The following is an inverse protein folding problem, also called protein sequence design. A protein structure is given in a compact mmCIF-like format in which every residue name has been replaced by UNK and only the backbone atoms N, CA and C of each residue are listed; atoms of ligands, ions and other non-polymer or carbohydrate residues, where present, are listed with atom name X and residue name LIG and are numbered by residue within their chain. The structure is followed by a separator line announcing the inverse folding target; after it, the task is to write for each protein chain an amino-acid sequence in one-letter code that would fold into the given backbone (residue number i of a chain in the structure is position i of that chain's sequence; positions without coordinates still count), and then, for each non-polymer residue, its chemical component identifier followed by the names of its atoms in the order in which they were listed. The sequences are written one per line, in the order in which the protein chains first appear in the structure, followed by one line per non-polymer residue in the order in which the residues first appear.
data_IF_173839370372
#
_entry.id   IF_173839370372
#
_cell.length_a   1.000
_cell.length_b   1.000
_cell.length_c   1.000
_cell.angle_alpha   90.00
_cell.angle_beta   90.00
_cell.angle_gamma   90.00
#
_symmetry.space_group_name_H-M   'P 1'
#
loop_
_entity.id
_entity.type
_entity.pdbx_description
1 polymer ?
#
# COMPACT_ATOMS: atom_id res chain seq x y z
N UNK A 1 -14.49 77.27 -39.21
CA UNK A 1 -14.92 76.21 -38.74
C UNK A 1 -13.67 75.58 -37.47
N UNK A 2 -12.80 76.27 -37.09
CA UNK A 2 -13.02 76.17 -35.36
C UNK A 2 -12.39 74.81 -34.99
N UNK A 3 -11.70 75.03 -33.63
CA UNK A 3 -10.38 75.70 -34.25
C UNK A 3 -9.37 74.99 -32.67
N UNK A 4 -7.73 75.45 -32.81
CA UNK A 4 -6.95 75.77 -31.59
C UNK A 4 -6.64 74.70 -30.62
N UNK A 5 -5.69 74.58 -30.76
CA UNK A 5 -4.69 75.51 -29.51
C UNK A 5 -3.12 74.47 -29.42
N UNK A 6 -1.54 74.80 -29.78
CA UNK A 6 -0.71 75.49 -29.53
C UNK A 6 -0.25 74.75 -27.80
N UNK A 7 0.86 74.29 -27.77
CA UNK A 7 2.32 74.49 -28.05
C UNK A 7 3.40 73.94 -26.76
N UNK A 8 4.09 73.98 -27.00
CA UNK A 8 5.44 73.87 -25.79
C UNK A 8 5.83 72.69 -25.43
N UNK A 9 6.86 71.76 -25.70
CA UNK A 9 8.53 71.77 -25.52
C UNK A 9 8.85 71.92 -24.18
N UNK A 10 10.02 71.46 -24.09
CA UNK A 10 10.91 71.67 -22.94
C UNK A 10 10.86 70.75 -21.67
N UNK A 11 11.63 70.20 -21.34
CA UNK A 11 13.17 69.85 -21.16
C UNK A 11 13.14 68.61 -19.49
N UNK A 12 14.57 67.72 -20.31
CA UNK A 12 15.35 67.18 -19.12
C UNK A 12 15.57 67.36 -17.88
N UNK A 13 16.23 66.14 -17.38
CA UNK A 13 16.97 65.67 -16.27
C UNK A 13 16.20 64.56 -15.66
N UNK A 14 17.24 63.73 -15.02
CA UNK A 14 18.30 63.27 -14.30
C UNK A 14 18.30 62.98 -13.29
N UNK A 15 18.43 61.57 -12.68
CA UNK A 15 18.99 60.86 -11.35
C UNK A 15 17.83 61.30 -9.91
N UNK A 16 17.36 60.06 -9.38
CA UNK A 16 18.31 59.83 -7.88
C UNK A 16 17.36 58.36 -7.52
N UNK A 17 17.88 57.09 -7.00
CA UNK A 17 18.05 56.23 -5.91
C UNK A 17 17.16 56.15 -4.34
N UNK A 18 16.29 55.38 -4.87
CA UNK A 18 16.26 54.76 -3.25
C UNK A 18 15.30 52.86 -3.45
N UNK A 19 16.16 52.25 -2.77
CA UNK A 19 15.93 50.87 -2.08
C UNK A 19 14.26 50.63 -1.94
N UNK A 20 13.31 49.79 -2.23
CA UNK A 20 12.75 49.15 -1.27
C UNK A 20 12.35 47.77 -2.15
N UNK A 21 12.76 46.51 -3.00
CA UNK A 21 11.55 45.97 -2.96
C UNK A 21 12.29 44.37 -2.90
N UNK A 22 12.06 43.98 -1.50
CA UNK A 22 12.16 42.71 -0.82
C UNK A 22 10.79 42.24 -0.46
N UNK A 23 10.05 41.34 -1.30
CA UNK A 23 8.84 40.35 -1.17
C UNK A 23 8.22 39.72 -2.29
N UNK A 24 8.21 38.57 -2.51
CA UNK A 24 7.50 37.97 -3.17
C UNK A 24 8.57 37.07 -3.84
N UNK A 25 9.30 36.33 -3.80
CA UNK A 25 9.45 34.61 -4.00
C UNK A 25 8.33 34.18 -3.59
N UNK A 26 7.42 33.54 -4.95
CA UNK A 26 6.33 32.61 -4.24
C UNK A 26 7.20 31.84 -3.62
N UNK A 27 6.31 30.93 -2.73
CA UNK A 27 6.79 30.10 -1.70
C UNK A 27 7.35 28.39 -2.82
N UNK A 28 7.80 27.95 -2.53
CA UNK A 28 8.74 26.74 -3.40
C UNK A 28 7.16 26.16 -2.92
N UNK A 29 6.65 25.59 -3.73
CA UNK A 29 5.43 24.75 -3.76
C UNK A 29 5.98 23.95 -3.39
N UNK A 30 6.39 23.29 -1.73
CA UNK A 30 6.67 21.51 -1.23
C UNK A 30 5.76 20.67 -2.45
N UNK A 31 6.53 20.11 -2.65
CA UNK A 31 5.85 18.71 -4.13
C UNK A 31 5.13 18.05 -3.05
N UNK A 32 4.16 17.92 -4.39
CA UNK A 32 2.77 17.30 -3.94
C UNK A 32 2.78 15.81 -3.11
N UNK A 33 2.68 15.51 -1.94
CA UNK A 33 3.08 14.10 -1.27
C UNK A 33 2.75 12.69 -2.07
N UNK A 34 3.90 12.26 -2.29
CA UNK A 34 4.17 10.87 -3.09
C UNK A 34 3.81 9.90 -2.08
N UNK A 35 2.38 8.74 -2.67
CA UNK A 35 2.37 7.52 -2.12
C UNK A 35 3.16 6.65 -2.31
N UNK A 36 3.86 5.93 -2.03
CA UNK A 36 4.75 4.38 -1.89
C UNK A 36 3.42 3.51 -2.51
N UNK A 37 3.63 3.06 -3.46
CA UNK A 37 2.74 1.77 -3.96
C UNK A 37 1.88 1.09 -3.26
N UNK A 38 0.45 1.35 -3.22
CA UNK A 38 -0.28 0.29 -2.14
C UNK A 38 0.20 0.81 -0.59
N UNK A 39 0.71 1.81 -0.61
CA UNK A 39 0.57 2.19 0.83
C UNK A 39 -0.39 3.00 1.02
N UNK A 40 -1.26 3.57 2.48
CA UNK A 40 -1.78 4.64 2.80
C UNK A 40 -1.16 6.15 3.40
N UNK A 41 -0.08 5.63 3.60
CA UNK A 41 1.02 7.05 3.96
C UNK A 41 1.78 7.51 3.09
N UNK A 42 1.54 8.75 2.71
CA UNK A 42 2.71 9.71 1.64
C UNK A 42 3.68 10.88 1.79
N UNK A 43 3.79 11.31 1.53
CA UNK A 43 5.13 11.94 2.07
C UNK A 43 5.92 12.71 0.92
N UNK A 44 6.32 14.03 1.07
CA UNK A 44 7.02 14.81 0.23
C UNK A 44 8.65 14.47 0.77
N UNK A 45 8.80 13.11 -0.81
CA UNK A 45 10.06 12.94 -0.20
C UNK A 45 11.39 14.26 -0.31
N UNK A 46 12.78 14.16 0.42
CA UNK A 46 13.80 14.82 0.29
C UNK A 46 14.07 14.72 -1.26
N UNK A 47 15.12 15.84 -1.47
CA UNK A 47 16.04 15.39 -2.67
C UNK A 47 16.95 14.45 -2.74
N UNK A 48 16.79 13.67 -3.75
CA UNK A 48 17.59 12.30 -4.54
C UNK A 48 17.16 11.36 -3.85
N UNK A 49 15.88 11.45 -2.90
CA UNK A 49 15.18 10.08 -2.64
C UNK A 49 14.11 10.22 -3.63
N UNK A 50 14.10 8.93 -4.25
CA UNK A 50 13.10 8.03 -4.84
C UNK A 50 12.09 6.78 -4.98
N UNK A 51 11.02 6.48 -5.11
CA UNK A 51 10.46 5.50 -5.18
C UNK A 51 10.91 3.91 -5.15
N UNK A 52 11.91 3.46 -3.88
CA UNK A 52 12.02 2.20 -3.54
C UNK A 52 11.33 0.90 -4.58
N UNK A 53 12.32 0.12 -5.23
CA UNK A 53 11.90 -1.13 -6.22
C UNK A 53 11.66 -2.11 -5.01
N UNK A 54 12.02 -2.36 -3.85
CA UNK A 54 12.44 -3.61 -3.01
C UNK A 54 11.68 -3.63 -1.76
N UNK A 55 10.86 -2.27 -1.36
CA UNK A 55 10.08 -1.92 -0.06
C UNK A 55 9.21 -1.10 -0.20
N UNK A 56 8.13 -0.72 0.36
CA UNK A 56 6.99 0.25 0.02
C UNK A 56 7.97 1.60 0.66
N UNK A 57 8.10 2.21 0.31
CA UNK A 57 9.11 3.50 0.45
C UNK A 57 9.49 4.42 -0.33
N UNK A 58 10.82 5.11 -0.12
CA UNK A 58 12.30 5.84 -0.87
C UNK A 58 13.15 5.42 -0.68
N UNK A 59 14.00 5.83 -1.40
CA UNK A 59 15.39 5.86 -1.41
C UNK A 59 16.48 6.20 -2.12
N UNK A 60 17.45 6.75 -1.89
CA UNK A 60 18.79 7.39 -3.02
C UNK A 60 19.15 5.99 -4.04
N UNK A 61 19.38 6.74 -5.05
CA UNK A 61 19.90 5.93 -6.45
C UNK A 61 21.30 5.10 -5.87
N UNK A 62 21.75 5.20 -4.43
CA UNK A 62 23.46 4.40 -3.92
C UNK A 62 22.38 3.29 -2.79
N UNK A 63 21.33 3.16 -2.82
CA UNK A 63 20.71 2.69 -1.68
C UNK A 63 20.91 2.92 -0.63
N UNK A 64 21.94 4.22 0.02
CA UNK A 64 22.09 4.30 1.10
C UNK A 64 21.45 4.71 2.42
N UNK A 65 20.38 5.91 2.10
CA UNK A 65 19.37 6.09 2.65
C UNK A 65 17.80 5.36 2.21
N UNK A 66 17.54 5.02 3.12
CA UNK A 66 16.25 4.01 3.09
C UNK A 66 15.40 4.81 3.95
N UNK A 67 14.32 4.91 3.90
CA UNK A 67 12.98 5.39 4.34
C UNK A 67 11.95 4.71 4.06
N UNK A 68 11.32 3.78 4.70
CA UNK A 68 10.43 2.73 5.01
C UNK A 68 9.33 3.40 5.60
N UNK A 69 8.14 3.08 4.69
CA UNK A 69 6.63 2.97 5.00
C UNK A 69 6.00 1.91 5.31
N UNK A 70 4.96 1.86 6.18
CA UNK A 70 4.35 0.77 6.50
C UNK A 70 3.18 1.04 7.24
N UNK A 71 2.36 0.13 8.03
CA UNK A 71 1.20 0.30 8.37
C UNK A 71 1.15 -0.64 9.94
N UNK A 72 1.01 -0.47 11.32
CA UNK A 72 0.20 -1.02 12.60
C UNK A 72 -0.91 -0.90 12.87
N UNK A 73 -1.43 -2.07 13.58
CA UNK A 73 -2.68 -1.84 14.25
C UNK A 73 -2.76 -0.64 15.32
N UNK A 74 -4.32 0.07 14.84
CA UNK A 74 -4.60 1.04 15.16
C UNK A 74 -4.16 1.84 16.59
N UNK A 75 -4.10 0.92 17.64
CA UNK A 75 -4.19 1.02 18.79
C UNK A 75 -2.20 0.99 19.10
N UNK A 76 -1.34 0.88 18.56
CA UNK A 76 -0.27 1.25 18.34
C UNK A 76 0.46 2.96 18.55
N UNK A 77 -0.39 3.52 17.83
CA UNK A 77 -0.47 5.04 17.87
C UNK A 77 -0.92 5.58 19.26
N UNK A 78 -2.08 5.10 19.90
CA UNK A 78 -2.36 5.13 21.34
C UNK A 78 -0.95 5.15 22.47
N UNK A 79 -0.75 3.84 22.20
CA UNK A 79 0.20 3.17 23.28
C UNK A 79 1.75 3.69 23.29
N UNK A 80 2.26 4.25 21.63
CA UNK A 80 3.36 5.39 21.90
C UNK A 80 2.98 6.96 21.86
N UNK A 81 1.75 7.32 21.77
CA UNK A 81 1.59 8.39 22.76
C UNK A 81 0.96 8.57 23.67
N UNK A 82 0.75 7.62 24.93
CA UNK A 82 0.58 7.40 25.75
C UNK A 82 2.34 7.42 26.58
N UNK A 83 3.23 6.62 25.70
CA UNK A 83 4.50 6.43 26.41
C UNK A 83 5.71 7.65 26.19
N UNK A 84 5.03 8.46 24.70
CA UNK A 84 5.65 10.10 24.88
C UNK A 84 5.32 10.74 26.17
N UNK A 85 3.52 10.83 26.81
CA UNK A 85 3.40 11.37 28.02
C UNK A 85 4.31 11.51 28.81
N UNK A 86 4.28 9.79 28.96
CA UNK A 86 5.01 8.87 30.43
C UNK A 86 6.31 9.08 30.80
N UNK A 87 7.26 9.23 30.23
CA UNK A 87 8.39 9.17 30.46
C UNK A 87 9.21 10.32 29.75
N UNK A 88 10.33 11.01 30.28
CA UNK A 88 11.71 11.84 29.88
C UNK A 88 12.23 10.27 28.92
N UNK A 89 13.32 11.09 27.88
CA UNK A 89 14.47 10.48 26.93
C UNK A 89 14.92 9.43 27.72
N UNK A 90 15.03 8.18 27.14
CA UNK A 90 15.76 7.28 27.42
C UNK A 90 17.14 7.15 27.06
N UNK A 91 18.35 7.03 27.67
CA UNK A 91 19.95 7.25 27.43
C UNK A 91 20.30 7.27 25.78
N UNK A 92 20.29 7.68 24.91
CA UNK A 92 20.33 8.09 23.21
C UNK A 92 19.11 7.47 23.01
N UNK A 93 17.93 7.90 23.32
CA UNK A 93 16.84 7.87 21.94
C UNK A 93 16.10 9.42 22.66
N UNK A 94 15.86 9.92 21.66
CA UNK A 94 15.17 11.58 21.66
C UNK A 94 13.94 11.48 20.94
N UNK A 95 13.21 11.50 22.11
CA UNK A 95 11.24 11.66 21.80
C UNK A 95 11.47 13.09 21.20
N UNK A 96 10.89 12.59 20.03
CA UNK A 96 10.44 14.31 19.64
C UNK A 96 8.67 14.22 19.24
N UNK A 97 7.91 14.94 18.53
CA UNK A 97 6.62 15.53 17.83
C UNK A 97 6.77 16.40 16.63
N UNK A 98 5.84 16.12 15.68
CA UNK A 98 5.93 17.04 14.76
C UNK A 98 4.03 16.81 14.20
N UNK A 99 3.52 18.09 14.29
CA UNK A 99 2.50 18.09 13.35
C UNK A 99 2.24 17.35 11.61
N UNK A 100 1.45 16.90 11.58
CA UNK A 100 1.11 16.45 10.27
C UNK A 100 -0.43 16.80 9.85
N UNK A 101 -0.61 16.71 8.62
CA UNK A 101 -2.17 17.16 8.53
C UNK A 101 -2.85 15.74 8.94
N UNK A 102 -2.55 14.47 8.94
CA UNK A 102 -2.76 13.28 9.93
C UNK A 102 -3.04 13.53 11.12
N UNK A 103 -2.35 14.70 12.20
CA UNK A 103 -2.55 15.40 13.57
C UNK A 103 -1.31 15.00 13.85
N UNK A 104 -0.92 15.27 15.14
CA UNK A 104 0.57 15.29 15.49
C UNK A 104 0.81 13.82 15.81
N UNK A 105 2.38 13.57 15.69
CA UNK A 105 3.00 12.39 14.89
C UNK A 105 4.27 12.72 15.96
N UNK A 106 4.15 11.33 15.90
CA UNK A 106 5.55 10.81 17.20
C UNK A 106 6.45 10.29 16.89
N UNK A 107 7.62 10.99 17.17
CA UNK A 107 9.03 9.88 16.69
C UNK A 107 10.27 9.92 17.31
N UNK A 108 10.79 8.98 17.03
CA UNK A 108 12.67 9.00 18.43
C UNK A 108 13.76 9.29 17.23
N UNK A 109 14.84 9.43 17.51
CA UNK A 109 15.77 9.52 17.11
C UNK A 109 17.26 8.92 17.73
N UNK A 110 17.65 7.87 17.00
CA UNK A 110 18.64 6.95 17.74
C UNK A 110 19.99 6.86 16.91
N UNK A 111 20.85 6.80 17.32
CA UNK A 111 22.17 6.68 16.75
C UNK A 111 22.60 5.08 17.26
N UNK A 112 23.08 3.76 15.63
CA UNK A 112 22.74 2.72 16.21
C UNK A 112 24.11 2.34 15.20
N UNK A 113 25.05 1.43 15.63
CA UNK A 113 25.81 0.63 14.51
C UNK A 113 25.20 -0.41 14.31
N UNK A 114 25.65 0.09 12.81
CA UNK A 114 25.16 -1.40 11.87
C UNK A 114 26.16 -1.98 11.08
N UNK A 115 26.80 -3.53 11.59
CA UNK A 115 28.15 -3.74 11.62
C UNK A 115 29.01 -2.57 12.22
N UNK A 116 29.99 -1.93 10.67
CA UNK A 116 31.30 -1.38 11.17
C UNK A 116 30.65 0.00 11.41
N UNK A 117 29.68 0.62 10.69
CA UNK A 117 29.54 1.84 10.51
C UNK A 117 28.12 2.30 11.30
N UNK A 118 28.14 3.42 11.55
CA UNK A 118 26.66 4.36 12.29
C UNK A 118 26.21 4.50 11.35
N UNK A 119 25.21 4.62 12.10
CA UNK A 119 23.72 4.87 10.93
C UNK A 119 22.46 5.77 12.24
N UNK A 120 22.13 7.02 11.62
CA UNK A 120 21.47 7.46 12.32
C UNK A 120 20.23 7.23 11.61
N UNK A 121 19.08 6.92 12.65
CA UNK A 121 17.74 6.06 12.66
C UNK A 121 16.32 7.18 13.15
N UNK A 122 15.54 7.57 12.56
CA UNK A 122 13.95 7.53 12.98
C UNK A 122 12.87 6.99 12.95
N UNK A 123 12.16 6.73 13.65
CA UNK A 123 10.75 6.09 13.50
C UNK A 123 9.80 7.21 14.12
N UNK A 124 9.00 7.00 13.13
CA UNK A 124 7.46 7.88 13.36
C UNK A 124 6.41 6.68 13.16
N UNK A 125 5.63 7.31 14.22
CA UNK A 125 4.06 6.89 14.24
C UNK A 125 3.74 8.00 13.89
N UNK A 126 1.87 8.12 13.23
CA UNK A 126 0.88 9.15 12.95
C UNK A 126 0.13 8.03 12.82
N UNK A 127 -1.28 9.27 13.43
CA UNK A 127 -2.66 8.65 13.51
C UNK A 127 -2.75 8.68 11.69
N UNK A 128 -3.85 7.41 11.91
CA UNK A 128 -4.59 7.18 10.82
C UNK A 128 -5.96 6.78 10.76
N UNK A 129 -6.75 6.80 11.72
CA UNK A 129 -7.86 6.18 12.22
C UNK A 129 -8.16 4.69 12.13
N UNK A 130 -8.17 3.77 11.51
CA UNK A 130 -8.24 2.50 11.61
C UNK A 130 -7.39 1.82 11.22
N UNK A 131 -5.99 2.29 11.26
CA UNK A 131 -4.36 2.14 11.46
C UNK A 131 -3.72 2.71 11.97
N UNK A 132 -2.61 2.70 12.37
CA UNK A 132 -1.24 3.78 12.38
C UNK A 132 -0.50 3.23 12.03
N UNK A 133 0.11 4.77 10.80
CA UNK A 133 0.69 5.14 9.94
C UNK A 133 2.49 4.95 10.72
N UNK A 134 3.34 4.17 10.04
CA UNK A 134 4.50 4.00 9.99
C UNK A 134 5.45 4.63 9.17
N UNK A 135 6.84 5.73 9.70
CA UNK A 135 7.97 5.69 8.64
C UNK A 135 9.09 5.62 9.69
N UNK A 136 9.94 4.49 8.63
CA UNK A 136 11.37 4.16 9.53
C UNK A 136 12.41 4.95 8.59
N UNK A 137 13.64 5.98 8.62
CA UNK A 137 14.48 6.60 7.89
C UNK A 137 15.74 6.03 8.71
N UNK A 138 16.63 5.87 7.78
CA UNK A 138 18.33 4.87 7.73
C UNK A 138 18.71 5.96 7.41
N UNK A 139 19.62 6.81 8.16
CA UNK A 139 20.95 7.72 7.04
C UNK A 139 22.05 7.58 7.69
N UNK A 140 22.97 6.76 6.90
CA UNK A 140 24.08 6.90 6.81
C UNK A 140 25.41 8.15 7.42
N UNK A 141 26.40 7.74 8.27
CA UNK A 141 26.90 9.17 8.49
C UNK A 141 27.78 10.12 7.39
N UNK A 142 27.78 9.44 6.48
CA UNK A 142 28.46 10.05 5.24
C UNK A 142 27.63 10.88 4.27
N UNK A 143 25.75 10.99 4.83
CA UNK A 143 25.03 10.89 4.10
C UNK A 143 24.54 12.26 5.48
N UNK A 144 24.43 12.37 6.37
CA UNK A 144 23.91 13.23 7.29
C UNK A 144 24.02 14.67 7.00
N UNK A 145 25.10 15.05 6.21
CA UNK A 145 25.00 16.28 5.79
C UNK A 145 23.94 17.05 4.67
N UNK A 146 23.56 15.97 4.74
CA UNK A 146 22.78 16.47 3.11
C UNK A 146 21.14 15.92 4.04
N UNK A 147 21.25 14.72 4.73
CA UNK A 147 19.80 14.36 5.21
C UNK A 147 20.13 14.64 6.74
N UNK A 148 20.39 15.94 7.29
CA UNK A 148 20.00 15.84 8.56
C UNK A 148 18.75 16.11 9.59
N UNK A 149 19.03 16.42 10.36
CA UNK A 149 17.69 16.02 11.41
C UNK A 149 16.39 17.16 11.37
N UNK A 150 17.08 18.09 10.97
CA UNK A 150 15.80 19.09 10.11
C UNK A 150 15.17 18.60 8.78
N UNK A 151 15.74 18.69 8.34
CA UNK A 151 15.76 17.83 6.68
C UNK A 151 14.47 16.64 6.85
N UNK A 152 14.85 15.76 7.84
CA UNK A 152 13.83 14.59 8.03
C UNK A 152 12.56 14.56 9.00
N UNK A 153 13.01 15.61 9.80
CA UNK A 153 11.69 16.30 10.51
C UNK A 153 10.73 16.88 9.39
N UNK A 154 11.46 18.23 8.12
CA UNK A 154 10.43 18.34 7.25
C UNK A 154 9.72 17.83 6.62
N UNK A 155 10.52 16.33 6.24
CA UNK A 155 9.78 15.67 5.59
C UNK A 155 8.88 14.74 6.46
N UNK A 156 9.17 14.20 7.55
CA UNK A 156 8.16 14.06 8.82
C UNK A 156 6.26 14.81 8.24
N UNK A 157 6.80 16.17 8.59
CA UNK A 157 5.78 17.41 8.70
C UNK A 157 5.16 16.89 7.20
N UNK A 158 5.39 16.91 6.39
CA UNK A 158 4.81 16.62 5.00
C UNK A 158 3.82 15.06 4.82
N UNK A 159 4.07 14.28 5.98
CA UNK A 159 3.32 12.88 6.47
C UNK A 159 1.73 13.48 6.04
N UNK A 160 1.22 12.21 4.83
CA UNK A 160 -0.02 12.82 4.78
C UNK A 160 -1.21 11.34 4.62
N UNK A 161 -2.60 10.95 4.70
CA UNK A 161 -2.87 9.41 4.66
C UNK A 161 -4.29 9.65 4.20
N UNK A 162 -4.11 8.69 3.37
CA UNK A 162 -5.20 8.28 2.49
C UNK A 162 -6.00 7.47 3.09
N UNK A 163 -7.58 7.79 3.00
CA UNK A 163 -8.63 6.67 3.67
C UNK A 163 -7.98 5.40 3.03
N UNK A 164 -8.16 5.15 1.69
CA UNK A 164 -8.21 3.79 1.12
C UNK A 164 -7.11 4.21 0.22
N UNK A 165 -6.21 2.94 -0.74
CA UNK A 165 -5.67 2.46 -2.12
C UNK A 165 -6.21 2.75 -2.83
N UNK A 166 -6.36 3.13 -3.94
CA UNK A 166 -7.34 3.11 -5.22
C UNK A 166 -7.66 2.23 -5.72
N UNK A 167 -8.66 1.30 -6.00
CA UNK A 167 -8.85 0.31 -6.65
C UNK A 167 -7.79 0.09 -7.59
N UNK A 168 -7.50 1.37 -8.71
CA UNK A 168 -7.17 0.50 -10.12
C UNK A 168 -5.33 0.38 -9.53
N UNK A 169 -5.30 1.34 -8.45
CA UNK A 169 -3.32 1.08 -8.28
C UNK A 169 -3.27 -0.37 -7.43
N UNK A 170 -4.43 -0.98 -6.88
CA UNK A 170 -4.34 -2.29 -6.25
C UNK A 170 -4.28 -3.47 -6.77
N UNK A 171 -5.26 -3.32 -8.26
CA UNK A 171 -5.09 -4.12 -9.89
C UNK A 171 -3.55 -4.01 -10.33
N UNK A 172 -3.10 -3.06 -9.83
CA UNK A 172 -1.88 -2.74 -10.77
C UNK A 172 -1.00 -3.42 -10.43
N UNK A 173 -0.89 -3.33 -8.92
CA UNK A 173 0.57 -4.17 -7.81
C UNK A 173 0.53 -5.47 -8.44
N UNK A 174 -0.50 -5.75 -8.73
CA UNK A 174 -0.65 -7.50 -9.38
C UNK A 174 -0.08 -8.00 -10.00
N UNK A 175 0.49 -9.68 -10.40
CA UNK A 175 1.12 -9.88 -11.23
C UNK A 175 0.34 -10.20 -12.45
N UNK A 176 -0.95 -9.73 -12.60
CA UNK A 176 -1.61 -10.75 -13.44
C UNK A 176 -2.78 -9.10 -13.79
N UNK A 177 -3.49 -8.87 -14.67
CA UNK A 177 -4.80 -8.08 -15.08
C UNK A 177 -5.60 -8.74 -14.97
N UNK A 178 -7.38 -7.91 -14.13
CA UNK A 178 -8.11 -8.33 -13.88
C UNK A 178 -8.71 -7.07 -14.18
N UNK A 179 -9.50 -8.00 -15.52
CA UNK A 179 -10.64 -7.04 -16.48
C UNK A 179 -12.16 -7.08 -15.59
N UNK A 180 -12.72 -8.46 -15.54
CA UNK A 180 -13.55 -7.81 -14.76
C UNK A 180 -14.14 -8.05 -13.70
N UNK A 181 -14.45 -7.46 -12.78
CA UNK A 181 -14.96 -7.81 -11.23
C UNK A 181 -16.22 -8.02 -10.71
N UNK A 182 -17.25 -8.26 -11.37
CA UNK A 182 -18.69 -8.90 -11.24
C UNK A 182 -19.55 -8.63 -10.55
N UNK A 183 -19.41 -7.10 -10.21
CA UNK A 183 -20.07 -6.37 -9.19
C UNK A 183 -19.20 -6.44 -7.72
N UNK A 184 -18.29 -7.33 -7.42
CA UNK A 184 -17.67 -6.84 -6.13
C UNK A 184 -16.72 -5.53 -5.58
N UNK A 185 -17.71 -4.97 -4.89
CA UNK A 185 -18.16 -3.80 -4.41
C UNK A 185 -16.45 -3.72 -3.53
N UNK A 186 -15.88 -4.35 -2.92
CA UNK A 186 -15.21 -4.15 -2.11
C UNK A 186 -13.65 -4.95 -2.65
N UNK A 187 -12.59 -4.39 -2.95
CA UNK A 187 -11.32 -4.38 -3.42
C UNK A 187 -10.14 -4.27 -2.46
N UNK A 188 -9.44 -5.30 -2.30
CA UNK A 188 -8.52 -4.92 -1.17
C UNK A 188 -7.09 -6.14 -1.30
N UNK A 189 -5.58 -5.75 -1.45
CA UNK A 189 -4.83 -6.29 -1.34
C UNK A 189 -4.58 -7.12 -0.04
N UNK A 190 -4.27 -8.22 0.13
CA UNK A 190 -4.09 -8.95 1.61
C UNK A 190 -2.67 -8.56 1.81
N UNK A 191 -1.74 -8.68 0.94
CA UNK A 191 -0.55 -8.55 0.90
C UNK A 191 0.13 -7.32 -0.72
N UNK A 192 0.57 -6.53 -0.41
CA UNK A 192 1.04 -5.30 -1.48
C UNK A 192 2.01 -6.53 -2.65
N UNK A 193 1.02 -6.82 -4.00
CA UNK A 193 1.39 -7.32 -4.97
C UNK A 193 1.77 -8.94 -4.77
N UNK A 194 0.81 -9.72 -3.70
CA UNK A 194 0.61 -11.49 -3.56
C UNK A 194 -0.68 -11.51 -3.73
N UNK A 195 -1.64 -10.91 -3.31
CA UNK A 195 -2.69 -11.25 -3.10
C UNK A 195 -3.66 -10.37 -2.83
N UNK A 196 -4.70 -10.55 -3.95
CA UNK A 196 -6.17 -9.21 -3.33
C UNK A 196 -7.70 -10.36 -3.43
N UNK A 197 -8.25 -9.64 -2.36
CA UNK A 197 -9.26 -10.07 -2.38
C UNK A 197 -10.62 -9.13 -3.20
N UNK A 198 -11.84 -9.64 -3.36
CA UNK A 198 -12.82 -8.90 -4.34
C UNK A 198 -14.01 -9.29 -3.30
N UNK A 199 -14.75 -9.11 -2.73
CA UNK A 199 -16.14 -9.05 -1.64
C UNK A 199 -17.01 -8.25 -2.25
N UNK A 200 -18.24 -9.61 -1.58
CA UNK A 200 -19.78 -8.08 -1.32
C UNK A 200 -19.71 -7.82 -0.11
N UNK A 201 -19.19 -8.54 0.85
CA UNK A 201 -18.72 -7.61 2.52
C UNK A 201 -17.83 -7.18 2.56
N UNK A 202 -17.51 -6.31 3.67
CA UNK A 202 -16.75 -5.59 4.16
C UNK A 202 -15.28 -6.09 5.11
N UNK A 203 -14.60 -5.52 5.42
CA UNK A 203 -13.58 -6.30 6.29
C UNK A 203 -13.59 -6.24 7.76
N UNK A 204 -14.72 -5.09 8.32
CA UNK A 204 -14.71 -4.78 9.39
C UNK A 204 -15.93 -5.63 9.76
N UNK A 205 -16.60 -6.38 9.60
CA UNK A 205 -17.94 -7.21 9.65
C UNK A 205 -17.23 -8.58 9.02
N UNK A 206 -16.48 -8.72 8.11
CA UNK A 206 -15.50 -10.11 7.87
C UNK A 206 -15.99 -10.15 6.49
N UNK A 207 -15.33 -11.18 5.50
CA UNK A 207 -15.68 -11.23 4.18
C UNK A 207 -16.83 -12.93 4.34
N UNK A 208 -16.56 -13.38 5.25
CA UNK A 208 -17.01 -14.79 5.32
C UNK A 208 -18.98 -14.77 5.01
N UNK A 209 -19.42 -13.59 5.45
CA UNK A 209 -20.99 -13.45 5.75
C UNK A 209 -21.48 -13.92 3.93
N UNK A 210 -20.65 -12.99 3.60
CA UNK A 210 -20.94 -13.19 2.01
C UNK A 210 -20.04 -13.56 0.90
N UNK A 211 -20.58 -13.45 -0.37
CA UNK A 211 -19.67 -13.48 -1.72
C UNK A 211 -18.32 -13.09 -1.60
N UNK A 212 -17.06 -13.68 -1.60
CA UNK A 212 -15.65 -13.26 -1.88
C UNK A 212 -15.40 -14.43 -2.97
N UNK A 213 -13.84 -13.72 -3.45
CA UNK A 213 -12.42 -13.96 -4.03
C UNK A 213 -11.54 -13.80 -3.70
N UNK A 214 -10.42 -14.89 -2.97
CA UNK A 214 -8.61 -14.50 -3.20
C UNK A 214 -8.43 -14.82 -4.12
N UNK A 215 -7.18 -13.77 -5.05
CA UNK A 215 -6.78 -14.20 -6.14
C UNK A 215 -5.24 -13.72 -5.76
N UNK A 216 -4.17 -14.95 -5.91
CA UNK A 216 -3.62 -14.46 -5.62
C UNK A 216 -2.20 -15.18 -6.87
N UNK A 217 -0.80 -15.30 -6.22
CA UNK A 217 0.02 -16.37 -7.32
C UNK A 217 0.79 -16.97 -6.08
N UNK A 218 1.05 -18.29 -6.19
CA UNK A 218 1.47 -18.98 -4.96
C UNK A 218 2.84 -19.61 -5.77
N UNK A 219 4.08 -19.70 -5.04
CA UNK A 219 5.24 -19.75 -5.16
C UNK A 219 5.42 -21.23 -5.61
N UNK A 220 4.72 -22.05 -5.75
CA UNK A 220 4.58 -23.81 -6.04
C UNK A 220 3.88 -23.80 -6.95
N UNK A 221 4.08 -25.27 -7.72
CA UNK A 221 3.66 -26.03 -8.43
C UNK A 221 3.76 -27.30 -8.39
N UNK A 222 2.98 -27.97 -8.91
CA UNK A 222 3.14 -29.84 -9.50
C UNK A 222 4.53 -29.58 -10.09
N UNK A 223 5.71 -30.95 -9.33
CA UNK A 223 6.75 -31.23 -10.06
C UNK A 223 6.37 -31.96 -11.33
N UNK A 224 5.12 -32.66 -11.49
CA UNK A 224 5.16 -33.15 -12.75
C UNK A 224 3.74 -32.75 -13.09
N UNK A 225 3.36 -33.11 -14.39
CA UNK A 225 2.23 -33.05 -14.60
C UNK A 225 0.84 -33.94 -14.15
N UNK A 226 1.15 -35.26 -13.79
CA UNK A 226 0.63 -36.11 -13.26
C UNK A 226 0.28 -35.57 -11.60
N UNK A 227 1.32 -35.03 -11.11
CA UNK A 227 1.18 -34.58 -9.72
C UNK A 227 -0.03 -33.98 -9.53
N UNK A 228 -0.62 -32.74 -10.81
CA UNK A 228 -1.23 -31.88 -10.80
C UNK A 228 -2.82 -32.24 -10.22
N UNK A 229 -3.78 -33.31 -9.70
CA UNK A 229 -4.50 -33.48 -9.42
C UNK A 229 -4.08 -33.46 -7.46
N UNK A 230 -3.09 -34.14 -7.04
CA UNK A 230 -3.16 -34.33 -5.76
C UNK A 230 -2.36 -33.20 -5.59
N UNK A 231 -1.62 -32.51 -6.48
CA UNK A 231 -1.10 -30.84 -5.87
C UNK A 231 -2.78 -29.88 -5.48
N UNK A 232 -3.47 -29.75 -6.61
CA UNK A 232 -4.98 -29.39 -6.25
C UNK A 232 -5.60 -29.23 -5.08
N UNK A 233 -5.63 -30.69 -5.10
CA UNK A 233 -6.70 -31.46 -3.39
C UNK A 233 -5.88 -31.15 -2.19
N UNK A 234 -4.02 -30.89 -2.22
CA UNK A 234 -3.69 -30.70 -1.29
C UNK A 234 -3.66 -29.32 -0.67
N UNK A 235 -3.68 -28.47 -2.33
CA UNK A 235 -3.70 -27.02 -1.96
C UNK A 235 -4.75 -26.76 -1.51
N UNK A 236 -5.98 -27.34 -1.86
CA UNK A 236 -7.03 -26.91 -0.93
C UNK A 236 -8.04 -26.82 -0.04
N UNK A 237 -6.79 -27.80 0.85
CA UNK A 237 -6.83 -28.37 2.38
C UNK A 237 -6.07 -27.14 2.98
N UNK A 238 -5.53 -26.30 2.31
CA UNK A 238 -4.52 -25.14 2.96
C UNK A 238 -5.36 -23.59 2.80
N UNK A 239 -6.92 -23.52 2.53
CA UNK A 239 -7.42 -22.53 2.43
C UNK A 239 -7.77 -21.86 4.00
N UNK A 240 -6.93 -20.88 4.08
CA UNK A 240 -7.40 -19.48 5.33
C UNK A 240 -8.67 -19.98 6.16
N UNK A 241 -8.87 -19.85 6.80
CA UNK A 241 -10.54 -19.33 7.42
C UNK A 241 -11.36 -20.48 7.14
N UNK A 242 -10.68 -21.96 6.84
CA UNK A 242 -11.62 -22.93 6.08
C UNK A 242 -12.17 -24.03 6.98
N UNK A 243 -12.73 -24.32 7.43
CA UNK A 243 -12.80 -25.65 8.54
C UNK A 243 -13.98 -26.97 8.05
N UNK A 244 -13.73 -28.17 8.31
CA UNK A 244 -14.69 -28.92 8.41
C UNK A 244 -14.27 -29.28 6.57
N UNK A 245 -13.91 -29.36 5.80
CA UNK A 245 -13.50 -29.22 4.43
C UNK A 245 -13.74 -30.13 4.06
N UNK A 246 -14.92 -30.67 3.04
CA UNK A 246 -15.20 -31.85 2.17
C UNK A 246 -14.90 -31.71 0.66
N UNK A 247 -13.84 -32.13 0.34
CA UNK A 247 -13.41 -32.35 -1.30
C UNK A 247 -14.72 -32.67 -2.03
N UNK A 248 -15.52 -32.32 -2.97
CA UNK A 248 -17.24 -32.51 -3.56
C UNK A 248 -16.51 -32.79 -4.64
N UNK A 249 -15.75 -31.86 -5.20
CA UNK A 249 -15.02 -32.39 -6.98
C UNK A 249 -13.75 -32.33 -7.19
N UNK A 250 -13.20 -32.50 -7.40
CA UNK A 250 -11.76 -32.14 -8.40
C UNK A 250 -11.64 -32.47 -9.96
N UNK A 251 -11.79 -31.90 -10.51
CA UNK A 251 -11.22 -32.02 -12.49
C UNK A 251 -10.39 -31.16 -12.94
N UNK A 252 -9.89 -31.57 -14.06
CA UNK A 252 -9.08 -30.90 -14.77
C UNK A 252 -9.91 -29.92 -15.32
N UNK A 253 -9.15 -29.16 -15.47
CA UNK A 253 -9.85 -28.18 -17.04
C UNK A 253 -8.90 -27.31 -17.53
N UNK A 254 -8.98 -26.42 -18.00
CA UNK A 254 -7.88 -25.39 -19.14
C UNK A 254 -8.84 -24.06 -18.51
N UNK A 255 -7.84 -23.05 -18.39
CA UNK A 255 -8.00 -21.55 -17.73
C UNK A 255 -7.42 -20.87 -18.61
N UNK A 256 -7.87 -19.86 -19.55
CA UNK A 256 -7.44 -19.36 -20.50
C UNK A 256 -6.07 -20.02 -21.07
N UNK A 257 -6.71 -21.20 -21.62
CA UNK A 257 -5.62 -22.20 -22.52
C UNK A 257 -4.24 -23.18 -21.65
N UNK A 258 -4.65 -22.67 -20.24
CA UNK A 258 -3.05 -23.39 -19.40
C UNK A 258 -3.75 -24.43 -18.52
N UNK A 259 -3.14 -25.39 -18.46
CA UNK A 259 -3.49 -26.49 -17.55
C UNK A 259 -3.93 -26.10 -16.39
N UNK A 260 -4.95 -26.67 -15.83
CA UNK A 260 -5.67 -26.35 -14.48
C UNK A 260 -6.69 -27.22 -13.74
N UNK A 261 -6.78 -27.04 -12.60
CA UNK A 261 -7.55 -27.75 -12.16
C UNK A 261 -8.86 -26.86 -11.19
N UNK A 262 -10.25 -27.18 -11.37
CA UNK A 262 -11.23 -27.11 -10.31
C UNK A 262 -11.60 -27.82 -9.57
N UNK A 263 -11.60 -27.17 -7.96
CA UNK A 263 -12.00 -27.97 -6.77
C UNK A 263 -12.79 -27.39 -6.12
N UNK A 264 -13.98 -28.58 -5.59
CA UNK A 264 -15.20 -27.40 -4.89
C UNK A 264 -15.10 -28.43 -3.60
N UNK A 265 -15.29 -27.30 -2.70
CA UNK A 265 -15.56 -28.04 -1.38
C UNK A 265 -16.59 -27.43 -0.31
N UNK A 266 -17.27 -27.97 0.21
CA UNK A 266 -18.16 -27.92 1.18
C UNK A 266 -17.51 -27.73 2.71
N UNK A 267 -17.89 -26.83 3.33
CA UNK A 267 -17.11 -26.47 4.66
C UNK A 267 -17.83 -25.56 5.48
N UNK A 268 -16.95 -25.16 6.62
CA UNK A 268 -17.52 -24.18 7.66
C UNK A 268 -16.44 -23.01 7.74
N UNK A 269 -16.96 -21.32 7.64
CA UNK A 269 -15.81 -20.61 7.19
C UNK A 269 -16.58 -19.50 8.22
N UNK A 270 -15.59 -18.53 8.99
CA UNK A 270 -15.47 -17.35 9.67
C UNK A 270 -15.90 -17.81 10.89
N UNK A 271 -16.41 -16.58 12.17
CA UNK A 271 -16.66 -16.93 13.39
C UNK A 271 -17.80 -17.49 13.84
N UNK A 272 -18.47 -17.38 13.33
CA UNK A 272 -20.08 -17.61 12.94
C UNK A 272 -20.76 -18.92 12.45
N UNK A 273 -19.21 -19.58 12.42
CA UNK A 273 -19.55 -21.35 11.38
C UNK A 273 -20.33 -21.64 10.50
N UNK A 274 -20.60 -20.16 9.10
CA UNK A 274 -20.93 -20.06 8.30
C UNK A 274 -20.79 -21.35 7.44
N UNK A 275 -22.14 -22.49 7.01
CA UNK A 275 -21.97 -22.92 5.88
C UNK A 275 -21.36 -22.54 4.81
N UNK A 276 -20.40 -23.13 4.10
CA UNK A 276 -19.73 -22.54 2.84
C UNK A 276 -19.82 -23.04 1.82
N UNK A 277 -19.82 -22.91 0.54
CA UNK A 277 -19.39 -23.98 -0.53
C UNK A 277 -18.32 -23.53 -1.30
N UNK A 278 -16.74 -23.44 -1.40
CA UNK A 278 -15.90 -23.11 -1.20
C UNK A 278 -15.55 -23.42 -3.51
N UNK A 279 -15.04 -22.69 -4.49
CA UNK A 279 -14.40 -23.51 -4.98
C UNK A 279 -12.45 -22.97 -5.06
N UNK A 280 -11.80 -23.60 -5.76
CA UNK A 280 -10.37 -23.31 -5.97
C UNK A 280 -10.46 -23.46 -7.24
N UNK A 281 -9.79 -22.70 -8.23
CA UNK A 281 -9.33 -22.67 -9.41
C UNK A 281 -7.56 -22.67 -9.09
N UNK A 282 -6.98 -23.49 -9.73
CA UNK A 282 -5.65 -23.24 -10.23
C UNK A 282 -5.13 -23.46 -11.15
N UNK A 283 -4.45 -22.40 -11.86
CA UNK A 283 -3.80 -22.53 -13.50
C UNK A 283 -2.27 -22.36 -13.38
N UNK A 284 -2.37 -23.73 -13.44
CA UNK A 284 -0.45 -24.07 -13.79
C UNK A 284 0.22 -23.48 -14.61
N UNK A 285 1.68 -22.85 -14.29
CA UNK A 285 2.06 -21.40 -14.91
C UNK A 285 3.78 -22.35 -14.55
N UNK A 286 4.86 -21.95 -15.38
CA UNK A 286 6.17 -23.04 -15.15
C UNK A 286 6.83 -23.30 -13.90
N UNK A 287 6.92 -21.96 -13.22
CA UNK A 287 7.43 -21.86 -11.90
C UNK A 287 5.96 -21.56 -10.63
N UNK A 288 5.29 -21.04 -10.93
CA UNK A 288 4.15 -20.97 -10.04
C UNK A 288 3.08 -21.12 -10.47
N UNK A 289 1.59 -21.04 -9.56
CA UNK A 289 0.66 -21.40 -10.02
C UNK A 289 -0.05 -20.18 -9.50
N UNK A 290 -1.22 -19.94 -10.25
CA UNK A 290 -2.34 -18.71 -10.42
C UNK A 290 -3.66 -19.23 -9.44
N UNK A 291 -3.46 -19.42 -8.09
CA UNK A 291 -4.78 -19.82 -7.27
C UNK A 291 -5.98 -18.55 -7.38
N UNK A 292 -7.28 -18.97 -7.29
CA UNK A 292 -7.93 -18.22 -7.21
C UNK A 292 -8.90 -19.23 -6.34
N UNK A 293 -9.62 -18.68 -5.45
CA UNK A 293 -10.68 -18.90 -4.37
C UNK A 293 -11.71 -18.45 -4.46
N UNK A 294 -12.91 -18.85 -4.48
CA UNK A 294 -14.34 -18.60 -4.67
C UNK A 294 -15.18 -19.27 -3.38
N UNK A 295 -15.81 -18.12 -2.56
CA UNK A 295 -16.55 -18.84 -1.17
C UNK A 295 -18.04 -18.20 -0.99
N UNK A 296 -18.91 -18.53 -1.11
CA UNK A 296 -20.03 -18.23 -0.58
C UNK A 296 -20.49 -18.83 0.24
N UNK A 297 -21.87 -18.20 1.22
CA UNK A 297 -22.85 -19.03 1.90
C UNK A 297 -23.39 -19.69 0.98
N UNK A 298 -24.00 -21.16 1.77
CA UNK A 298 -24.50 -22.27 0.68
C UNK A 298 -25.65 -22.10 -0.13
N UNK A 299 -26.92 -20.94 0.84
CA UNK A 299 -27.60 -20.48 0.32
C UNK A 299 -27.34 -19.25 -0.70
N UNK A 300 -26.29 -18.44 -1.41
CA UNK A 300 -25.94 -17.78 -1.83
C UNK A 300 -25.02 -18.27 -3.12
N UNK A 301 -25.00 -19.36 -3.03
CA UNK A 301 -23.92 -20.05 -4.19
C UNK A 301 -24.47 -20.27 -6.00
N UNK A 302 -25.39 -20.36 -5.71
CA UNK A 302 -26.29 -20.55 -7.02
C UNK A 302 -26.02 -19.09 -7.96
N UNK A 303 -26.13 -17.28 -7.29
CA UNK A 303 -25.80 -16.28 -7.76
C UNK A 303 -24.46 -16.32 -7.96
N UNK A 304 -23.94 -16.76 -6.61
CA UNK A 304 -22.12 -16.20 -6.72
C UNK A 304 -21.30 -17.20 -7.83
N UNK A 305 -21.95 -18.12 -8.12
CA UNK A 305 -20.56 -19.19 -8.85
C UNK A 305 -20.67 -18.53 -10.14
N UNK A 306 -21.87 -18.06 -11.34
CA UNK A 306 -21.22 -17.62 -12.16
C UNK A 306 -20.37 -15.94 -12.38
N UNK A 307 -20.39 -15.33 -11.01
CA UNK A 307 -19.92 -14.18 -11.23
C UNK A 307 -17.95 -14.58 -10.80
N UNK A 308 -18.01 -15.56 -10.29
CA UNK A 308 -16.59 -16.38 -9.70
C UNK A 308 -16.23 -16.55 -11.08
N UNK A 309 -16.86 -17.14 -11.82
CA UNK A 309 -16.05 -17.40 -13.52
C UNK A 309 -16.24 -16.39 -13.98
N UNK A 310 -16.60 -15.32 -13.74
CA UNK A 310 -16.37 -14.04 -15.11
C UNK A 310 -15.22 -13.64 -14.29
N UNK A 311 -15.26 -13.59 -12.97
CA UNK A 311 -13.66 -12.70 -12.61
C UNK A 311 -12.62 -13.85 -13.19
N UNK A 312 -12.76 -15.29 -13.16
CA UNK A 312 -11.79 -15.91 -13.29
C UNK A 312 -11.31 -15.54 -15.04
N UNK A 313 -12.40 -15.89 -15.42
CA UNK A 313 -12.24 -15.49 -16.92
C UNK A 313 -11.98 -14.43 -17.58
N UNK A 314 -11.98 -13.31 -16.85
CA UNK A 314 -11.63 -11.71 -17.22
C UNK A 314 -10.05 -11.67 -15.92
N UNK A 315 -9.24 -12.99 -15.63
CA UNK A 315 -7.89 -12.83 -15.31
C UNK A 315 -6.50 -12.93 -16.14
N UNK A 316 -6.01 -11.86 -16.59
CA UNK A 316 -4.90 -12.11 -18.28
C UNK A 316 -3.36 -12.27 -17.17
N UNK A 317 -2.38 -12.85 -18.36
CA UNK A 317 -0.83 -12.39 -17.65
C UNK A 317 -0.90 -11.26 -17.88
N UNK A 318 0.01 -10.65 -17.53
CA UNK A 318 0.86 -9.21 -17.57
C UNK A 318 1.52 -9.37 -18.55
#
# INVERSE_FOLDING_TARGET
MNPIRRLSAITLLVTATCLALGAGLPPALAGDPIFPPGARVGMTPLVGLGPAKAFPGFETEDQSVKVVVGEFPAEAYSDVANSFKAAPAADGIKPESVETSAGTAYYTIESVKNGANTVRRYSMILPGGTFSGYVAVQVPENASKIYTDDAVRQMFASAVIRKQVPVEEQLDLMPFKITELSAFGNVRTLAPGVAIILADGDEVTGFEAAPFMVIGVIGSGPTQPEDRDRFAQQVATTIPGVRDARITVSEPMRIDGAPGYETRIDATSGKDNTAVTVVQWLRFGNSNSLRIIGSAPRDQWTKAFPRFRAVRDGIQPR
#
